data_IF_953912521934
#
_entry.id   IF_953912521934
#
_cell.length_a   1.000
_cell.length_b   1.000
_cell.length_c   1.000
_cell.angle_alpha   90.00
_cell.angle_beta   90.00
_cell.angle_gamma   90.00
#
_symmetry.space_group_name_H-M   'P 1'
#
loop_
_entity.id
_entity.type
_entity.pdbx_description
1 polymer ?
#
# COMPACT_ATOMS: atom_id res chain seq x y z
N UNK A 1 20.40 -0.39 13.15
CA UNK A 1 19.22 -0.73 12.43
C UNK A 1 19.66 -0.38 10.91
N UNK A 2 19.97 -1.16 9.51
CA UNK A 2 20.23 -1.13 8.28
C UNK A 2 19.63 -0.12 7.66
N UNK A 3 19.98 0.32 6.62
CA UNK A 3 19.10 1.06 5.34
C UNK A 3 17.62 0.11 5.32
N UNK A 4 18.31 -1.09 4.85
CA UNK A 4 17.44 -2.11 4.10
C UNK A 4 16.66 -2.63 5.23
N UNK A 5 16.87 -2.36 6.59
CA UNK A 5 15.60 -2.70 7.53
C UNK A 5 15.35 -1.48 7.78
N UNK A 6 15.23 -0.44 7.32
CA UNK A 6 14.32 0.71 7.43
C UNK A 6 13.24 0.63 6.14
N UNK A 7 13.76 0.43 5.23
CA UNK A 7 13.13 0.26 3.95
C UNK A 7 11.97 -0.84 3.98
N UNK A 8 12.00 -1.76 5.01
CA UNK A 8 11.72 -3.18 5.10
C UNK A 8 10.42 -2.58 6.03
N UNK A 9 10.87 -2.19 7.12
CA UNK A 9 9.81 -1.41 8.01
C UNK A 9 8.82 -0.44 7.42
N UNK A 10 9.31 -0.14 6.50
CA UNK A 10 8.63 0.90 6.12
C UNK A 10 7.77 0.81 4.80
N UNK A 11 8.06 -0.56 4.10
CA UNK A 11 7.06 -1.13 3.73
C UNK A 11 6.37 -2.23 4.25
N UNK A 12 6.32 -2.70 5.35
CA UNK A 12 5.55 -3.45 6.28
C UNK A 12 4.37 -2.50 6.53
N UNK A 13 4.89 -1.39 7.01
CA UNK A 13 3.79 -0.39 7.73
C UNK A 13 3.26 -0.17 6.62
N UNK A 14 3.47 0.41 5.51
CA UNK A 14 2.58 0.72 4.53
C UNK A 14 1.43 -0.14 3.80
N UNK A 15 1.65 -1.94 3.95
CA UNK A 15 1.36 -2.74 3.87
C UNK A 15 -0.03 -2.85 4.97
N UNK A 16 0.19 -2.56 6.32
CA UNK A 16 -0.51 -2.68 7.70
C UNK A 16 -1.84 -1.61 7.30
N UNK A 17 -0.84 -0.76 6.71
CA UNK A 17 -2.20 1.07 6.87
C UNK A 17 -3.21 0.65 5.82
N UNK A 18 -2.77 -0.03 4.35
CA UNK A 18 -3.42 -0.89 3.47
C UNK A 18 -4.68 -1.80 3.50
N UNK A 19 -3.58 -2.60 4.39
CA UNK A 19 -4.93 -4.16 4.52
C UNK A 19 -6.05 -2.97 5.62
N UNK A 20 -5.38 -2.41 6.92
CA UNK A 20 -6.34 -2.06 7.21
C UNK A 20 -8.04 -1.23 6.73
N UNK A 21 -7.38 0.13 6.04
CA UNK A 21 -7.73 0.66 5.22
C UNK A 21 -9.22 0.32 4.49
N UNK A 22 -8.70 -1.27 3.94
CA UNK A 22 -9.28 -2.25 3.42
C UNK A 22 -10.50 -2.89 4.24
N UNK A 23 -9.87 -3.34 5.68
CA UNK A 23 -11.24 -4.18 6.46
C UNK A 23 -12.10 -3.15 6.57
N UNK A 24 -11.28 -1.61 6.81
CA UNK A 24 -12.55 -0.53 7.13
C UNK A 24 -13.68 -0.19 5.93
N UNK A 25 -13.09 -0.61 5.00
CA UNK A 25 -14.14 -0.17 3.72
C UNK A 25 -15.15 -1.48 3.58
N UNK A 26 -14.64 -2.98 3.70
CA UNK A 26 -15.51 -3.66 3.93
C UNK A 26 -16.35 -3.98 5.03
N UNK A 27 -16.12 -3.49 5.85
CA UNK A 27 -16.77 -3.14 7.22
C UNK A 27 -17.88 -1.75 6.39
N UNK A 28 -17.61 -0.74 6.26
CA UNK A 28 -18.53 0.01 5.79
C UNK A 28 -19.43 -0.24 4.34
N UNK A 29 -18.98 -0.82 3.55
CA UNK A 29 -19.84 -1.51 2.30
C UNK A 29 -20.66 -2.44 2.97
N UNK A 30 -20.89 -3.26 4.26
CA UNK A 30 -21.51 -4.32 4.62
C UNK A 30 -22.75 -3.14 5.57
N UNK A 31 -22.36 -1.81 5.26
CA UNK A 31 -23.31 -1.03 6.71
C UNK A 31 -24.10 -1.01 5.80
N UNK A 32 -25.82 -0.94 5.73
CA UNK A 32 -27.03 -0.44 4.81
C UNK A 32 -26.92 1.19 5.37
N UNK A 33 -26.49 1.58 6.50
CA UNK A 33 -26.32 3.51 6.13
C UNK A 33 -24.79 4.06 5.74
N UNK A 34 -24.41 3.47 5.50
CA UNK A 34 -23.22 4.17 4.70
C UNK A 34 -23.44 4.97 3.68
N UNK A 35 -22.33 6.06 3.90
CA UNK A 35 -22.86 6.87 3.09
C UNK A 35 -21.40 7.45 1.93
N UNK A 36 -20.36 6.65 1.97
CA UNK A 36 -18.69 6.68 1.65
C UNK A 36 -18.93 6.32 -0.04
N UNK A 37 -18.63 6.92 -0.37
CA UNK A 37 -18.48 6.88 -2.20
C UNK A 37 -17.04 6.61 -2.10
N UNK A 38 -16.83 5.10 -2.71
CA UNK A 38 -15.05 4.68 -2.76
C UNK A 38 -14.87 4.98 -4.67
N UNK A 39 -13.68 5.52 -4.96
CA UNK A 39 -13.37 5.82 -6.26
C UNK A 39 -13.17 4.35 -7.19
N UNK A 40 -12.11 3.97 -6.54
CA UNK A 40 -11.35 2.63 -6.71
C UNK A 40 -12.58 0.93 -6.73
N UNK A 41 -12.43 0.65 -7.38
CA UNK A 41 -13.18 -0.94 -7.51
C UNK A 41 -12.77 -2.10 -6.44
N UNK A 42 -13.43 -2.87 -5.74
CA UNK A 42 -13.39 -3.20 -4.70
C UNK A 42 -12.07 -4.31 -5.16
N UNK A 43 -13.14 -5.41 -6.17
CA UNK A 43 -11.59 -6.32 -6.86
C UNK A 43 -10.51 -5.70 -7.17
N UNK A 44 -9.95 -4.34 -7.70
CA UNK A 44 -8.96 -3.96 -7.83
C UNK A 44 -8.11 -3.89 -6.78
N UNK A 45 -8.71 -2.89 -5.88
CA UNK A 45 -7.96 -2.82 -4.10
C UNK A 45 -7.68 -4.16 -3.64
N UNK A 46 -8.39 -5.14 -3.75
CA UNK A 46 -8.06 -6.70 -2.94
C UNK A 46 -7.37 -7.34 -4.28
N UNK A 47 -6.88 -7.35 -5.31
CA UNK A 47 -6.35 -8.05 -6.57
C UNK A 47 -4.59 -7.00 -5.88
N UNK A 48 -4.71 -5.44 -5.66
CA UNK A 48 -3.19 -4.94 -5.68
C UNK A 48 -2.95 -5.52 -4.09
N UNK A 49 -3.70 -5.49 -3.10
CA UNK A 49 -3.37 -5.89 -1.87
C UNK A 49 -2.95 -7.26 -1.44
N UNK A 50 -3.45 -8.12 -2.65
CA UNK A 50 -2.95 -9.62 -2.03
C UNK A 50 -1.85 -9.96 -2.76
N UNK A 51 -1.73 -8.84 -4.36
CA UNK A 51 -0.15 -9.27 -4.54
C UNK A 51 1.06 -8.16 -3.74
N UNK A 52 1.18 -7.36 -2.70
CA UNK A 52 1.82 -6.53 -1.61
C UNK A 52 1.64 -7.83 -0.76
N UNK A 53 1.17 -8.37 -0.44
CA UNK A 53 0.92 -9.21 0.20
C UNK A 53 1.85 -10.51 0.14
N UNK A 54 1.89 -10.87 -0.84
CA UNK A 54 2.42 -12.40 -1.60
C UNK A 54 3.83 -11.64 -2.19
N UNK A 55 4.13 -11.00 -1.89
CA UNK A 55 6.00 -10.23 -2.28
C UNK A 55 6.03 -9.52 -1.12
N UNK A 56 5.42 -9.20 0.00
CA UNK A 56 6.02 -8.97 1.52
C UNK A 56 6.27 -10.34 2.03
N UNK A 57 5.67 -11.67 1.56
CA UNK A 57 5.37 -12.16 2.53
C UNK A 57 6.89 -13.22 1.91
N UNK A 58 7.31 -13.21 0.83
CA UNK A 58 7.96 -13.63 -0.33
C UNK A 58 9.50 -12.99 0.68
N UNK A 59 9.50 -11.97 0.71
CA UNK A 59 10.53 -11.12 1.35
C UNK A 59 10.62 -11.30 3.16
N UNK A 60 10.06 -11.57 3.47
CA UNK A 60 9.65 -12.19 4.78
C UNK A 60 10.24 -13.16 4.93
N UNK A 61 10.58 -14.41 4.52
CA UNK A 61 10.98 -15.46 4.14
C UNK A 61 12.68 -16.08 3.73
N UNK A 62 12.84 -14.86 2.88
CA UNK A 62 13.93 -14.58 2.11
C UNK A 62 14.95 -14.07 3.58
N UNK A 63 14.32 -12.62 4.18
CA UNK A 63 14.96 -12.29 5.14
C UNK A 63 14.84 -13.47 6.38
N UNK A 64 14.41 -14.29 6.82
CA UNK A 64 14.32 -14.99 8.08
C UNK A 64 15.40 -15.95 7.25
N UNK A 65 15.82 -16.66 5.97
CA UNK A 65 16.93 -17.16 5.35
C UNK A 65 18.05 -16.63 5.29
N UNK A 66 18.40 -15.52 5.59
CA UNK A 66 19.56 -14.44 5.62
C UNK A 66 19.81 -14.07 4.16
N UNK A 67 18.78 -14.39 3.31
CA UNK A 67 18.51 -14.21 1.69
C UNK A 67 18.53 -12.57 1.07
N UNK A 68 19.27 -11.74 0.38
CA UNK A 68 19.15 -10.78 -0.14
C UNK A 68 17.80 -10.47 -0.33
N UNK A 69 16.98 -9.57 -0.09
CA UNK A 69 15.10 -9.53 -0.07
C UNK A 69 15.41 -7.84 -1.13
N UNK A 70 14.32 -8.09 -2.48
CA UNK A 70 13.70 -6.44 -2.95
C UNK A 70 13.30 -6.12 -1.44
N UNK A 71 13.99 -4.96 -1.72
CA UNK A 71 13.27 -3.71 -1.14
C UNK A 71 12.71 -2.96 -1.79
N UNK A 72 11.61 -2.62 -2.77
CA UNK A 72 10.97 -1.80 -3.94
C UNK A 72 10.66 -0.59 -2.80
N UNK A 73 11.50 0.64 -2.77
CA UNK A 73 10.56 1.71 -2.50
C UNK A 73 9.22 1.94 -3.55
N UNK A 74 8.26 1.37 -3.02
CA UNK A 74 7.30 1.63 -3.99
C UNK A 74 6.71 3.13 -3.04
N UNK A 75 7.16 4.03 -2.51
CA UNK A 75 6.80 4.88 -2.21
C UNK A 75 7.29 6.21 -2.76
N UNK A 76 6.88 7.24 -3.01
CA UNK A 76 7.14 8.77 -4.06
C UNK A 76 7.55 8.47 -5.78
N UNK A 77 5.95 8.16 -6.20
CA UNK A 77 6.01 9.47 -7.70
C UNK A 77 6.27 10.27 -7.26
N UNK A 78 7.13 11.22 -7.60
CA UNK A 78 7.14 12.65 -7.97
C UNK A 78 6.06 13.19 -8.15
N UNK A 79 5.49 13.96 -7.14
CA UNK A 79 4.31 14.90 -7.68
C UNK A 79 4.55 16.04 -8.78
N UNK A 80 4.51 15.78 -9.66
CA UNK A 80 4.34 16.52 -10.68
C UNK A 80 3.67 18.08 -9.91
N UNK A 81 4.33 18.95 -10.09
CA UNK A 81 4.14 20.31 -9.99
C UNK A 81 2.59 20.79 -11.03
N UNK A 82 1.50 20.98 -10.45
CA UNK A 82 0.59 21.76 -10.83
C UNK A 82 1.14 22.57 -11.88
N UNK A 83 0.88 22.87 -12.96
CA UNK A 83 0.72 24.13 -13.77
C UNK A 83 -0.24 25.15 -13.43
N UNK A 84 1.00 26.09 -13.24
CA UNK A 84 -0.06 27.68 -12.85
C UNK A 84 -0.96 27.99 -13.95
N UNK A 85 -2.33 27.98 -13.54
CA UNK A 85 -2.91 28.87 -14.81
C UNK A 85 -2.82 30.24 -14.18
N UNK A 86 -2.76 30.79 -15.74
CA UNK A 86 -2.30 32.28 -15.84
C UNK A 86 -3.79 33.16 -15.33
N UNK A 87 -4.11 33.52 -14.66
CA UNK A 87 -5.12 34.44 -14.42
C UNK A 87 -5.05 35.62 -15.66
N UNK A 88 -6.20 35.12 -16.80
CA UNK A 88 -6.83 36.42 -17.57
C UNK A 88 -8.29 37.10 -17.11
#
# INVERSE_FOLDING_TARGET
>A
MTRDELLFNAWLTSVNHRLGRYVVRRLDEANPLATTSYTAALPDVETQLGNELVELGTALLRKAAGLAFPVESSAVQPRTPKPEIPNF
#
